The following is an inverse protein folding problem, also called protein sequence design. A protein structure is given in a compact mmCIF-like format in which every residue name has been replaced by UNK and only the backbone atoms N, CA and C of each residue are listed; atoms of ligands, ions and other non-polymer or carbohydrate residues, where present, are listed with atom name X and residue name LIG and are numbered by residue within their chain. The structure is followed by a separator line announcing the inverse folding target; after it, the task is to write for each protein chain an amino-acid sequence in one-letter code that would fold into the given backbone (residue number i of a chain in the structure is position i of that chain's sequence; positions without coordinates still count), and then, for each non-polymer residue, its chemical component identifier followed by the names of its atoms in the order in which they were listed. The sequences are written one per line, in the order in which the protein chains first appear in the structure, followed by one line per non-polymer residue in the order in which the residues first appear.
data_IF_305611340505
#
_entry.id   IF_305611340505
#
_cell.length_a   1.000
_cell.length_b   1.000
_cell.length_c   1.000
_cell.angle_alpha   90.00
_cell.angle_beta   90.00
_cell.angle_gamma   90.00
#
_symmetry.space_group_name_H-M   'P 1'
#
loop_
_entity.id
_entity.type
_entity.pdbx_description
1 polymer ?
#
# COMPACT_ATOMS: atom_id res chain seq x y z
N UNK A 1 11.80 -2.21 26.50
CA UNK A 1 12.41 -1.44 25.23
C UNK A 1 11.47 -3.29 24.40
N UNK A 2 10.71 -2.85 23.11
CA UNK A 2 10.59 -3.50 22.17
C UNK A 2 11.64 -4.50 21.61
N UNK A 3 12.20 -5.60 21.70
CA UNK A 3 13.34 -6.14 20.94
C UNK A 3 13.21 -6.76 19.85
N UNK A 4 13.25 -5.68 19.00
CA UNK A 4 13.30 -5.97 17.04
C UNK A 4 13.98 -7.41 16.78
N UNK A 5 13.40 -8.33 16.14
CA UNK A 5 13.84 -9.14 15.43
C UNK A 5 14.10 -9.96 14.49
N UNK A 6 13.09 -8.81 13.18
CA UNK A 6 13.26 -9.23 11.71
C UNK A 6 13.50 -7.52 11.57
N UNK A 7 13.23 -6.74 11.86
CA UNK A 7 13.55 -5.17 11.44
C UNK A 7 15.06 -5.29 11.72
N UNK A 8 16.05 -4.85 10.32
CA UNK A 8 17.24 -4.33 10.82
C UNK A 8 17.47 -3.04 11.44
N UNK A 9 18.50 -3.12 12.17
CA UNK A 9 19.00 -1.50 13.00
C UNK A 9 18.53 -0.53 11.82
N UNK A 10 18.96 -0.82 10.80
CA UNK A 10 18.32 0.60 10.00
C UNK A 10 16.93 0.27 9.33
N UNK A 11 16.46 -0.24 8.96
CA UNK A 11 15.01 -0.44 8.96
C UNK A 11 13.94 0.35 10.34
N UNK A 12 14.32 -0.50 11.53
CA UNK A 12 14.12 0.19 12.46
C UNK A 12 14.04 2.06 12.62
N UNK A 13 15.70 2.43 12.22
CA UNK A 13 15.92 4.19 12.48
C UNK A 13 15.09 4.46 11.52
N UNK A 14 14.61 3.93 10.08
CA UNK A 14 14.28 4.53 8.86
C UNK A 14 12.63 4.79 9.19
N UNK A 15 12.13 4.10 9.91
CA UNK A 15 10.68 3.67 10.09
C UNK A 15 10.60 4.90 11.27
N UNK A 16 11.37 4.78 12.27
CA UNK A 16 11.07 5.82 13.21
C UNK A 16 11.50 7.61 13.24
N UNK A 17 12.51 7.69 12.12
CA UNK A 17 12.40 8.69 11.30
C UNK A 17 11.13 9.35 10.27
N UNK A 18 11.09 8.27 9.72
CA UNK A 18 10.50 8.71 8.32
C UNK A 18 8.88 8.25 8.51
N UNK A 19 8.31 7.51 9.08
CA UNK A 19 7.02 7.06 9.82
C UNK A 19 6.68 5.98 8.51
N UNK A 20 7.78 5.24 7.53
CA UNK A 20 7.35 4.59 6.82
C UNK A 20 8.67 3.34 6.62
N UNK A 21 7.90 2.28 5.79
CA UNK A 21 8.87 0.97 5.37
C UNK A 21 8.38 0.93 3.96
N UNK A 22 9.53 0.31 3.14
CA UNK A 22 9.33 -0.35 1.97
C UNK A 22 9.75 -1.67 2.04
N UNK A 23 9.18 -2.49 2.31
CA UNK A 23 9.42 -3.77 2.13
C UNK A 23 9.25 -5.14 0.91
N UNK A 24 10.68 -5.11 0.02
CA UNK A 24 10.73 -5.62 -1.15
C UNK A 24 9.95 -7.37 -1.12
N UNK A 25 9.56 -7.24 -2.26
CA UNK A 25 8.72 -8.65 -2.49
C UNK A 25 7.72 -9.11 -1.02
N UNK A 26 7.13 -8.37 -1.27
CA UNK A 26 5.92 -8.54 0.17
C UNK A 26 4.76 -9.04 -0.28
N UNK A 27 4.26 -9.32 -1.29
CA UNK A 27 3.87 -9.73 -1.97
C UNK A 27 4.10 -11.80 -1.92
N UNK A 28 2.97 -12.47 -1.54
CA UNK A 28 3.30 -14.12 -1.78
C UNK A 28 2.68 -14.21 -3.17
N UNK A 29 4.16 -14.51 -3.99
CA UNK A 29 4.04 -15.07 -5.60
C UNK A 29 2.53 -16.07 -6.09
N UNK A 30 2.14 -16.95 -4.77
CA UNK A 30 0.89 -17.29 -5.43
C UNK A 30 -0.29 -16.26 -5.26
N UNK A 31 -0.12 -15.14 -5.01
CA UNK A 31 -1.55 -14.46 -5.12
C UNK A 31 -1.31 -13.18 -6.22
N UNK A 32 0.11 -12.87 -6.47
CA UNK A 32 0.30 -12.22 -7.87
C UNK A 32 -0.30 -11.62 -9.12
N UNK A 33 0.27 -13.65 -9.89
CA UNK A 33 0.12 -13.64 -11.04
C UNK A 33 -1.33 -13.47 -11.35
N UNK A 34 -2.54 -14.66 -10.42
CA UNK A 34 -3.05 -14.52 -10.49
C UNK A 34 -4.26 -13.27 -10.21
N UNK A 35 -3.83 -12.42 -9.28
CA UNK A 35 -4.55 -11.41 -9.10
C UNK A 35 -4.50 -10.35 -10.68
N UNK A 36 -3.40 -10.26 -10.93
CA UNK A 36 -2.85 -9.75 -12.27
C UNK A 36 -3.39 -9.83 -13.30
N UNK A 37 -3.74 -11.04 -13.48
CA UNK A 37 -4.34 -12.00 -14.73
C UNK A 37 -5.95 -11.55 -14.63
N UNK A 38 -6.11 -11.75 -13.70
CA UNK A 38 -7.67 -11.26 -12.81
C UNK A 38 -7.93 -9.85 -13.27
N UNK A 39 -7.24 -8.90 -12.57
CA UNK A 39 -7.29 -7.32 -12.93
C UNK A 39 -8.01 -7.47 -14.34
N UNK A 40 -6.21 -7.70 -15.11
CA UNK A 40 -6.67 -8.06 -17.18
C UNK A 40 -8.29 -7.87 -17.01
N UNK A 41 -8.47 -9.19 -16.93
CA UNK A 41 -10.40 -9.39 -17.07
C UNK A 41 -11.18 -8.52 -16.59
N UNK A 42 -10.89 -8.31 -15.57
CA UNK A 42 -12.31 -6.82 -15.22
C UNK A 42 -12.13 -5.79 -15.52
N UNK A 43 -10.92 -4.82 -16.01
CA UNK A 43 -10.49 -4.21 -16.99
C UNK A 43 -11.53 -4.42 -17.95
N UNK A 44 -11.55 -5.29 -18.70
CA UNK A 44 -11.80 -5.88 -20.24
C UNK A 44 -10.81 -5.02 -20.75
N UNK A 45 -9.77 -4.68 -20.70
CA UNK A 45 -7.94 -4.46 -21.10
C UNK A 45 -7.50 -5.43 -21.34
N UNK A 46 -5.98 -5.52 -22.30
CA UNK A 46 -4.70 -5.94 -21.90
C UNK A 46 -3.82 -5.74 -22.03
N UNK A 47 -3.08 -6.44 -20.81
CA UNK A 47 -1.83 -5.75 -20.15
C UNK A 47 -0.89 -5.71 -21.45
N UNK A 48 -0.71 -6.30 -22.86
CA UNK A 48 0.38 -5.63 -24.02
C UNK A 48 -0.08 -5.04 -25.17
N UNK A 49 -1.68 -4.36 -24.87
CA UNK A 49 -2.16 -3.84 -25.94
C UNK A 49 -2.86 -2.43 -25.12
N UNK A 50 -1.74 -1.55 -25.22
CA UNK A 50 -2.12 -0.08 -24.91
C UNK A 50 -3.34 0.82 -25.59
N UNK A 51 -3.64 0.53 -26.90
CA UNK A 51 -4.82 0.57 -27.12
C UNK A 51 -6.00 0.53 -26.99
N UNK A 52 -6.44 -0.55 -25.71
CA UNK A 52 -7.37 -1.10 -24.92
C UNK A 52 -7.62 -0.02 -24.12
N UNK A 53 -6.52 0.57 -23.44
CA UNK A 53 -6.65 1.82 -22.30
C UNK A 53 -7.52 2.28 -22.41
N UNK A 54 -8.92 2.26 -21.85
CA UNK A 54 -9.78 3.69 -22.17
C UNK A 54 -9.63 4.80 -20.95
N UNK A 55 -9.10 4.46 -19.86
CA UNK A 55 -9.17 5.38 -18.94
C UNK A 55 -8.01 5.56 -18.10
N UNK A 56 -7.76 6.78 -17.67
CA UNK A 56 -6.38 7.04 -17.03
C UNK A 56 -5.84 6.19 -15.79
N UNK A 57 -7.02 6.56 -15.11
CA UNK A 57 -7.17 6.16 -13.67
C UNK A 57 -8.56 5.28 -12.75
N UNK A 58 -8.68 4.13 -12.94
CA UNK A 58 -9.18 3.70 -12.25
C UNK A 58 -9.19 2.88 -10.78
N UNK A 59 -10.53 2.91 -9.86
CA UNK A 59 -10.57 1.70 -9.00
C UNK A 59 -11.90 0.32 -8.85
N UNK A 60 -11.22 0.01 -8.86
CA UNK A 60 -12.17 -1.55 -9.00
C UNK A 60 -12.47 -1.59 -7.44
N UNK A 61 -13.93 -1.87 -7.58
CA UNK A 61 -14.40 -2.75 -6.22
C UNK A 61 -13.53 -3.77 -5.87
N UNK A 62 -13.53 -4.23 -4.59
CA UNK A 62 -13.48 -5.78 -3.97
C UNK A 62 -14.52 -6.59 -4.54
N UNK A 63 -13.48 -7.72 -5.07
CA UNK A 63 -14.47 -9.39 -5.28
C UNK A 63 -14.09 -10.09 -4.15
N UNK A 64 -13.04 -10.18 -3.67
CA UNK A 64 -12.07 -11.37 -3.06
C UNK A 64 -11.75 -10.75 -1.87
N UNK A 65 -11.03 -11.59 -0.69
CA UNK A 65 -10.18 -11.31 0.42
C UNK A 65 -9.58 -12.52 0.63
N UNK A 66 -8.25 -12.27 1.07
CA UNK A 66 -7.53 -13.32 1.45
C UNK A 66 -6.74 -12.54 2.84
N UNK A 67 -6.70 -13.78 4.08
CA UNK A 67 -6.20 -13.23 5.46
C UNK A 67 -4.85 -12.68 4.79
N UNK A 68 -4.50 -11.34 5.65
CA UNK A 68 -2.85 -10.60 5.37
C UNK A 68 -2.33 -11.44 5.34
N UNK A 69 -1.65 -12.59 6.61
CA UNK A 69 -0.74 -13.51 6.86
C UNK A 69 -0.93 -14.68 6.09
N UNK A 70 -1.49 -14.78 4.72
CA UNK A 70 -1.61 -15.38 3.40
C UNK A 70 -1.18 -14.80 2.42
N UNK A 71 -1.39 -13.46 2.34
CA UNK A 71 -1.52 -12.62 1.28
C UNK A 71 0.26 -12.12 1.25
N UNK A 72 0.28 -12.03 2.42
CA UNK A 72 1.94 -11.34 2.33
C UNK A 72 2.94 -12.58 2.31
N UNK A 73 4.36 -12.13 2.27
CA UNK A 73 5.34 -12.94 2.22
C UNK A 73 5.64 -13.01 4.10
N UNK A 74 6.40 -14.07 4.19
CA UNK A 74 6.53 -14.60 5.63
C UNK A 74 6.94 -13.42 6.45
N UNK A 75 8.20 -12.99 5.33
CA UNK A 75 9.07 -11.97 5.77
C UNK A 75 8.51 -10.54 6.28
N UNK A 76 7.69 -10.03 5.12
CA UNK A 76 6.47 -8.80 4.92
C UNK A 76 5.83 -9.14 6.10
N UNK A 77 5.01 -10.20 6.61
CA UNK A 77 4.21 -9.98 7.50
C UNK A 77 4.73 -10.26 8.94
N UNK A 78 6.17 -10.89 9.09
CA UNK A 78 6.87 -10.96 10.12
C UNK A 78 7.52 -9.37 10.54
N UNK A 79 7.34 -8.02 9.42
CA UNK A 79 8.14 -7.05 9.64
C UNK A 79 6.86 -5.92 10.05
N UNK A 80 5.73 -6.52 9.67
CA UNK A 80 4.55 -5.82 9.91
C UNK A 80 4.08 -6.09 11.50
N UNK A 81 4.24 -7.48 12.14
CA UNK A 81 3.71 -7.69 13.24
C UNK A 81 4.64 -6.80 14.25
N UNK A 82 6.00 -7.04 13.85
CA UNK A 82 7.07 -6.01 14.79
C UNK A 82 6.40 -4.61 15.03
N UNK A 83 6.24 -4.01 13.53
CA UNK A 83 6.07 -2.65 13.85
C UNK A 83 4.68 -2.45 14.42
N UNK A 84 3.92 -3.09 14.37
CA UNK A 84 2.19 -3.07 15.39
C UNK A 84 2.64 -3.04 16.43
N UNK A 85 3.98 -3.81 17.11
CA UNK A 85 4.03 -4.51 18.34
C UNK A 85 3.55 -6.21 18.76
N UNK A 86 2.87 -6.49 18.35
CA UNK A 86 2.37 -7.90 17.94
C UNK A 86 0.88 -8.37 17.36
N UNK A 87 0.92 -9.49 17.05
CA UNK A 87 -0.41 -9.98 16.54
C UNK A 87 -1.57 -9.72 17.45
N UNK A 88 -1.03 -9.75 18.46
CA UNK A 88 -2.44 -9.37 19.75
C UNK A 88 -2.90 -8.12 19.43
N UNK A 89 -2.15 -7.06 18.65
CA UNK A 89 -2.50 -5.63 18.30
C UNK A 89 -3.83 -5.96 17.21
N UNK A 90 -3.80 -6.59 16.24
CA UNK A 90 -4.51 -6.70 15.03
C UNK A 90 -5.97 -7.05 15.46
N UNK A 91 -6.73 -6.08 15.28
CA UNK A 91 -8.48 -6.73 15.48
C UNK A 91 -8.43 -8.38 15.18
N UNK A 92 -9.43 -8.68 15.63
CA UNK A 92 -9.51 -10.06 15.25
C UNK A 92 -10.41 -10.22 14.15
N UNK A 93 -11.68 -9.61 14.25
CA UNK A 93 -12.61 -9.33 12.72
C UNK A 93 -12.52 -8.50 11.76
N UNK A 94 -11.61 -7.36 12.14
CA UNK A 94 -10.99 -6.51 11.19
C UNK A 94 -9.96 -6.29 10.61
N UNK A 95 -9.50 -5.66 9.45
CA UNK A 95 -8.55 -5.41 8.97
C UNK A 95 -7.57 -6.37 8.60
N UNK A 96 -7.94 -7.66 9.12
CA UNK A 96 -6.99 -8.89 8.85
C UNK A 96 -7.01 -9.34 7.34
N UNK A 97 -8.11 -8.94 6.55
CA UNK A 97 -7.93 -9.18 5.24
C UNK A 97 -7.24 -8.10 4.33
N UNK A 98 -6.29 -8.49 3.70
CA UNK A 98 -6.41 -8.24 2.07
C UNK A 98 -7.16 -8.63 0.76
N UNK A 99 -8.22 -7.34 0.38
CA UNK A 99 -8.97 -7.44 -0.62
C UNK A 99 -7.96 -7.35 -2.40
N UNK A 100 -8.99 -7.41 -3.62
CA UNK A 100 -8.71 -7.43 -4.70
C UNK A 100 -8.80 -6.35 -5.14
N UNK A 101 -9.64 -5.00 -4.56
CA UNK A 101 -9.75 -3.79 -5.16
C UNK A 101 -8.44 -2.98 -5.72
N UNK A 102 -8.11 -2.80 -6.49
CA UNK A 102 -7.21 -2.53 -7.63
C UNK A 102 -7.31 -0.86 -7.41
N UNK A 103 -6.67 -0.46 -7.30
CA UNK A 103 -6.20 1.34 -8.14
C UNK A 103 -5.28 1.33 -9.23
N UNK A 104 -5.83 1.48 -10.33
CA UNK A 104 -5.02 1.28 -11.64
C UNK A 104 -4.75 2.90 -12.50
N UNK A 105 -3.30 2.98 -12.38
CA UNK A 105 -3.10 4.52 -12.78
C UNK A 105 -2.62 4.04 -14.27
N UNK A 106 -2.90 4.42 -15.31
CA UNK A 106 -2.33 4.42 -16.70
C UNK A 106 -1.80 5.51 -17.02
N UNK A 107 -1.49 6.93 -16.42
CA UNK A 107 -1.47 8.38 -16.89
C UNK A 107 -2.16 8.66 -18.40
N UNK A 108 -1.50 9.66 -18.25
CA UNK A 108 -1.94 10.63 -19.53
C UNK A 108 -0.52 10.88 -20.13
N UNK A 109 -0.68 11.77 -21.14
CA UNK A 109 0.14 12.57 -21.97
C UNK A 109 0.78 14.04 -21.31
N UNK A 110 -0.16 14.49 -20.46
CA UNK A 110 0.35 15.28 -19.70
C UNK A 110 1.80 14.97 -18.60
N UNK A 111 1.38 13.47 -17.90
CA UNK A 111 2.35 13.32 -16.94
C UNK A 111 3.20 13.00 -17.63
N UNK A 112 3.62 12.28 -18.86
CA UNK A 112 4.61 12.24 -19.76
C UNK A 112 5.37 12.98 -19.56
N UNK A 113 5.49 14.40 -19.51
CA UNK A 113 6.53 15.66 -19.52
C UNK A 113 6.30 16.37 -18.55
N UNK A 114 5.71 16.40 -17.58
CA UNK A 114 5.34 17.00 -16.66
C UNK A 114 5.66 16.29 -15.41
N UNK A 115 6.14 16.94 -14.16
CA UNK A 115 6.80 16.38 -12.74
C UNK A 115 5.64 17.14 -11.83
N UNK A 116 5.05 16.50 -11.17
CA UNK A 116 4.26 16.88 -10.02
C UNK A 116 4.87 16.86 -8.57
N UNK A 117 4.87 18.54 -7.97
CA UNK A 117 5.65 18.58 -7.00
C UNK A 117 4.18 18.04 -5.89
N UNK A 118 4.63 17.51 -4.75
CA UNK A 118 4.23 16.84 -3.29
C UNK A 118 2.61 17.87 -3.35
N UNK A 119 3.58 19.32 -3.64
CA UNK A 119 2.10 20.64 -3.41
C UNK A 119 1.30 20.60 -4.02
N UNK A 120 1.23 19.99 -5.42
CA UNK A 120 0.98 19.99 -6.30
C UNK A 120 -0.41 19.01 -6.51
N UNK A 121 -0.03 17.87 -5.70
CA UNK A 121 -0.75 16.67 -5.47
C UNK A 121 -2.07 17.06 -4.82
N UNK A 122 -2.96 16.34 -5.78
CA UNK A 122 -4.45 16.73 -4.64
C UNK A 122 -4.72 15.13 -4.06
N UNK A 123 -5.88 15.17 -3.22
CA UNK A 123 -6.13 13.89 -2.71
C UNK A 123 -5.34 13.45 -1.32
N UNK A 124 -4.33 14.94 -0.70
CA UNK A 124 -4.00 14.77 0.21
C UNK A 124 -5.18 14.28 1.68
N UNK A 125 -4.89 12.90 2.36
CA UNK A 125 -5.64 12.58 3.55
C UNK A 125 -4.66 11.94 4.81
N UNK A 126 -5.32 11.71 5.49
CA UNK A 126 -5.36 10.81 6.63
C UNK A 126 -6.31 9.29 6.10
N UNK A 127 -5.95 8.11 6.21
CA UNK A 127 -7.15 6.98 5.95
C UNK A 127 -7.77 7.13 7.50
N UNK A 128 -9.21 6.62 7.01
CA UNK A 128 -10.15 7.04 8.50
C UNK A 128 -10.70 8.59 8.46
N UNK A 129 -10.35 9.09 7.76
CA UNK A 129 -10.74 11.20 7.81
C UNK A 129 -12.19 11.21 8.05
N UNK A 130 -12.75 10.50 7.69
CA UNK A 130 -14.50 10.37 8.20
C UNK A 130 -14.85 10.43 9.69
N UNK A 131 -13.99 10.31 10.23
CA UNK A 131 -14.30 10.48 11.99
C UNK A 131 -13.64 10.97 12.58
N UNK A 132 -13.50 11.52 13.69
CA UNK A 132 -12.38 11.93 14.73
C UNK A 132 -11.90 10.99 15.37
N UNK A 133 -10.45 10.66 15.10
CA UNK A 133 -9.16 9.89 15.39
C UNK A 133 -9.16 10.46 16.84
N UNK A 134 -8.22 9.41 18.07
CA UNK A 134 -7.42 9.71 19.26
C UNK A 134 -6.56 9.21 18.86
N UNK A 135 -5.35 8.79 19.82
CA UNK A 135 -4.08 8.06 19.56
C UNK A 135 -4.64 6.37 20.46
N UNK A 136 -5.93 5.96 20.87
CA UNK A 136 -6.01 4.87 21.16
C UNK A 136 -7.26 4.56 20.38
N UNK A 137 -7.64 5.27 19.28
CA UNK A 137 -8.75 5.01 18.47
C UNK A 137 -8.41 3.44 17.67
N UNK A 138 -9.38 2.46 17.86
CA UNK A 138 -8.81 1.03 16.77
C UNK A 138 -9.02 1.13 15.85
N UNK A 139 -8.77 2.02 14.74
CA UNK A 139 -9.17 2.19 13.32
C UNK A 139 -8.35 1.85 12.51
N UNK A 140 -6.78 2.35 12.80
CA UNK A 140 -5.50 2.39 12.18
C UNK A 140 -4.09 2.08 12.95
N UNK A 141 -3.65 1.05 12.95
CA UNK A 141 -2.29 1.05 13.44
C UNK A 141 -1.32 1.18 12.80
N UNK A 142 -1.14 0.84 11.28
CA UNK A 142 -0.46 0.68 9.97
C UNK A 142 -1.56 0.64 8.89
N UNK A 143 -0.75 1.51 7.77
CA UNK A 143 -1.14 1.11 6.49
C UNK A 143 -0.44 0.11 5.52
N UNK A 144 -1.15 -0.73 4.83
CA UNK A 144 -0.27 -0.99 3.70
C UNK A 144 -0.38 -1.07 2.07
N UNK A 145 0.58 -0.32 1.99
CA UNK A 145 0.00 -0.20 0.37
C UNK A 145 1.48 -1.35 -0.38
N UNK A 146 0.05 -1.77 -1.25
CA UNK A 146 0.99 -3.21 -2.18
C UNK A 146 1.11 -2.51 -3.44
N UNK A 147 1.77 -2.61 -4.24
CA UNK A 147 2.30 -2.34 -5.29
C UNK A 147 2.61 -3.50 -6.41
N UNK A 148 1.78 -3.76 -7.22
CA UNK A 148 1.47 -5.03 -8.15
C UNK A 148 2.44 -4.74 -9.19
N UNK A 149 2.94 -3.83 -9.62
CA UNK A 149 3.71 -3.15 -10.62
C UNK A 149 4.92 -2.36 -10.09
N UNK A 150 5.76 -2.16 -10.79
CA UNK A 150 7.07 -1.22 -10.84
C UNK A 150 5.96 0.38 -11.07
N UNK A 151 6.54 0.94 -10.16
CA UNK A 151 6.04 2.76 -10.08
C UNK A 151 7.73 3.15 -10.64
N UNK A 152 7.51 3.28 -12.51
CA UNK A 152 8.54 4.25 -12.33
C UNK A 152 8.23 6.20 -12.54
N UNK A 153 9.56 6.78 -12.46
CA UNK A 153 9.29 8.24 -12.38
C UNK A 153 8.20 8.12 -13.39
N UNK A 154 7.16 9.15 -13.04
CA UNK A 154 6.07 9.84 -12.94
C UNK A 154 4.99 8.83 -13.60
N UNK A 155 4.76 7.69 -12.71
CA UNK A 155 4.00 6.53 -13.01
C UNK A 155 2.93 6.71 -12.11
N UNK A 156 3.08 7.97 -11.29
CA UNK A 156 1.61 7.69 -10.40
C UNK A 156 2.15 7.30 -9.04
N UNK A 157 2.67 7.40 -8.35
CA UNK A 157 3.29 6.74 -6.99
C UNK A 157 2.64 7.71 -6.08
N UNK A 158 2.66 6.81 -4.86
CA UNK A 158 1.63 7.66 -3.67
C UNK A 158 3.25 8.86 -3.13
N UNK A 159 2.69 9.78 -2.51
CA UNK A 159 3.40 10.91 -1.55
C UNK A 159 3.00 10.29 -0.23
N UNK A 160 3.77 10.51 0.70
CA UNK A 160 3.91 10.42 1.78
C UNK A 160 4.57 11.65 2.75
N UNK A 161 3.93 12.22 3.69
CA UNK A 161 3.66 13.27 4.33
C UNK A 161 4.82 12.30 5.78
N UNK A 162 6.33 13.16 5.51
CA UNK A 162 6.91 13.18 6.62
C UNK A 162 7.03 13.89 7.81
N UNK A 163 6.46 15.43 7.83
CA UNK A 163 6.52 15.99 8.19
C UNK A 163 5.56 16.32 9.10
N UNK A 164 4.32 14.96 8.75
CA UNK A 164 3.36 14.83 10.21
C UNK A 164 4.00 13.96 10.98
N UNK A 165 4.97 14.02 10.95
CA UNK A 165 5.83 12.46 12.58
C UNK A 165 6.46 13.42 13.57
N UNK A 166 5.38 13.45 14.31
CA UNK A 166 6.09 13.95 15.67
C UNK A 166 7.47 13.93 15.80
N UNK A 167 8.49 15.04 15.50
CA UNK A 167 9.69 14.76 15.84
C UNK A 167 9.77 14.20 17.83
N UNK A 168 10.64 13.37 17.47
CA UNK A 168 10.99 12.45 18.87
C UNK A 168 11.97 13.63 19.74
#
# INVERSE_FOLDING_TARGET
MVEYQHLTPNEQAHFVEHGWLRVPNAINPEYLDPWLGNLWTRLGMRSDDKSTWTDEFLKLPRHREVPNEEFCTPEAWTKTIEIIGGEDKIHPYRERYFGDQFIVNFGNEHWKSHDQTPTEAKGWHVDNDWYRQFLDSGGIALTLIFLFSDCPPRGGGTYVCEDAIPGG
#
